data_IF_368512124417
#
_entry.id   IF_368512124417
#
_cell.length_a   1.000
_cell.length_b   1.000
_cell.length_c   1.000
_cell.angle_alpha   90.00
_cell.angle_beta   90.00
_cell.angle_gamma   90.00
#
_symmetry.space_group_name_H-M   'P 1'
#
loop_
_entity.id
_entity.type
_entity.pdbx_description
1 polymer ?
#
# COMPACT_ATOMS: atom_id res chain seq x y z
N UNK A 1 -13.16 -12.88 4.60
CA UNK A 1 -12.18 -11.71 4.89
C UNK A 1 -12.22 -10.27 4.06
N UNK A 2 -12.31 -8.83 4.45
CA UNK A 2 -12.73 -7.99 3.97
C UNK A 2 -11.19 -7.13 4.53
N UNK A 3 -10.99 -6.62 3.09
CA UNK A 3 -9.59 -5.17 3.42
C UNK A 3 -10.22 -4.00 2.61
N UNK A 4 -9.58 -2.54 3.00
CA UNK A 4 -9.87 -1.46 2.73
C UNK A 4 -8.57 -0.83 2.37
N UNK A 5 -8.47 -0.39 1.20
CA UNK A 5 -7.72 0.46 1.35
C UNK A 5 -7.93 1.88 1.43
N UNK A 6 -7.07 2.85 2.10
CA UNK A 6 -7.69 4.11 2.94
C UNK A 6 -6.44 5.04 2.68
N UNK A 7 -7.18 6.21 1.20
CA UNK A 7 -5.57 6.85 1.12
C UNK A 7 -5.57 7.47 -0.41
N UNK A 8 -4.67 7.16 -0.83
CA UNK A 8 -3.99 7.51 -2.48
C UNK A 8 -4.57 6.59 -3.50
N UNK A 9 -4.50 6.96 -4.52
CA UNK A 9 -5.04 6.63 -5.83
C UNK A 9 -4.32 7.22 -6.93
N UNK A 10 -3.72 7.58 -7.77
CA UNK A 10 -3.25 8.20 -9.19
C UNK A 10 -2.93 7.16 -10.64
N UNK A 11 -2.36 7.70 -11.33
CA UNK A 11 -1.70 7.03 -12.15
C UNK A 11 -0.34 7.34 -12.33
N UNK A 12 0.46 5.90 -12.77
CA UNK A 12 1.82 5.91 -12.84
C UNK A 12 1.89 6.39 -14.45
N UNK A 13 2.25 7.82 -14.60
CA UNK A 13 2.17 7.53 -16.56
C UNK A 13 3.55 7.42 -17.28
N UNK A 14 3.53 6.39 -18.07
CA UNK A 14 5.01 5.95 -18.85
C UNK A 14 5.12 7.23 -19.85
N UNK A 15 5.57 8.38 -19.96
CA UNK A 15 6.16 9.13 -21.14
C UNK A 15 6.56 8.71 -22.01
N UNK A 16 7.80 7.81 -22.54
CA UNK A 16 7.84 7.18 -23.39
C UNK A 16 6.79 6.50 -24.05
N UNK A 17 6.20 5.70 -23.22
CA UNK A 17 4.72 4.80 -23.92
C UNK A 17 3.47 5.66 -24.33
N UNK A 18 3.47 6.62 -23.54
CA UNK A 18 2.27 7.76 -23.19
C UNK A 18 0.64 6.49 -22.58
N UNK A 19 1.10 5.98 -21.81
CA UNK A 19 0.75 5.01 -20.86
C UNK A 19 0.23 5.59 -19.29
N UNK A 20 -0.73 5.50 -19.38
CA UNK A 20 -1.16 6.16 -17.70
C UNK A 20 -1.69 5.05 -16.81
N UNK A 21 -1.03 3.90 -16.17
CA UNK A 21 -1.45 2.87 -15.42
C UNK A 21 -2.23 3.03 -14.22
N UNK A 22 -3.32 2.62 -13.60
CA UNK A 22 -3.81 3.11 -12.21
C UNK A 22 -3.02 2.59 -11.03
N UNK A 23 -2.63 3.39 -10.13
CA UNK A 23 -1.77 3.22 -9.10
C UNK A 23 -2.06 3.72 -8.03
N UNK A 24 -1.45 4.18 -6.97
CA UNK A 24 -1.28 4.45 -5.22
C UNK A 24 -0.98 3.32 -4.69
N UNK A 25 -0.27 3.58 -3.66
CA UNK A 25 -0.06 2.41 -2.85
C UNK A 25 -1.31 1.89 -1.98
N UNK A 26 -2.56 3.08 -1.51
CA UNK A 26 -3.73 2.22 -0.67
C UNK A 26 -4.57 1.76 -1.79
N UNK A 27 -4.42 2.35 -3.12
CA UNK A 27 -5.75 1.28 -4.49
C UNK A 27 -5.01 0.22 -4.55
N UNK A 28 -3.44 0.42 -4.82
CA UNK A 28 -3.01 -1.08 -5.41
C UNK A 28 -2.94 -2.53 -4.11
N UNK A 29 -3.44 -2.28 -2.92
CA UNK A 29 -3.33 -2.55 -1.69
C UNK A 29 -4.66 -3.38 -1.90
N UNK A 30 -5.88 -2.85 -2.11
CA UNK A 30 -7.24 -2.83 -2.42
C UNK A 30 -7.42 -3.76 -3.67
N UNK A 31 -6.38 -3.33 -4.84
CA UNK A 31 -6.96 -4.54 -5.75
C UNK A 31 -6.37 -5.56 -5.28
N UNK A 32 -4.76 -5.68 -5.18
CA UNK A 32 -4.08 -6.88 -4.75
C UNK A 32 -4.73 -7.83 -3.43
N UNK A 33 -5.72 -7.16 -2.99
CA UNK A 33 -6.34 -8.00 -1.98
C UNK A 33 -7.49 -8.29 -2.22
N UNK A 34 -8.23 -8.01 -3.24
CA UNK A 34 -9.33 -8.29 -4.25
C UNK A 34 -8.55 -9.71 -4.79
N UNK A 35 -7.44 -9.45 -5.44
CA UNK A 35 -7.17 -10.93 -6.15
C UNK A 35 -6.57 -12.33 -5.65
N UNK A 36 -6.27 -11.59 -4.06
CA UNK A 36 -6.18 -12.66 -2.85
C UNK A 36 -7.14 -12.98 -2.28
N UNK A 37 -8.09 -13.10 -2.95
CA UNK A 37 -9.55 -13.48 -2.37
C UNK A 37 -10.18 -12.98 -1.16
N UNK A 38 -9.82 -11.28 -0.91
CA UNK A 38 -10.65 -10.69 -0.28
C UNK A 38 -11.99 -10.11 -0.81
N UNK A 39 -13.06 -10.15 -0.01
CA UNK A 39 -13.56 -8.82 -0.26
C UNK A 39 -12.95 -7.62 0.30
N UNK A 40 -12.91 -6.36 -1.19
CA UNK A 40 -12.14 -5.30 -1.35
C UNK A 40 -13.06 -4.22 -1.31
N UNK A 41 -12.37 -2.91 -0.85
CA UNK A 41 -13.23 -1.69 -0.98
C UNK A 41 -11.38 -0.85 -1.23
N UNK A 42 -12.12 0.57 -1.14
CA UNK A 42 -11.60 1.39 -1.54
C UNK A 42 -11.75 2.70 -0.95
N UNK A 43 -10.97 3.89 -0.26
CA UNK A 43 -11.69 4.86 0.39
C UNK A 43 -10.71 6.25 0.10
N UNK A 44 -10.67 6.87 -1.03
CA UNK A 44 -9.63 7.83 -1.42
C UNK A 44 -10.69 8.79 -2.19
N UNK A 45 -9.95 9.96 -2.43
CA UNK A 45 -10.69 11.38 -3.56
C UNK A 45 -10.38 10.63 -4.91
N UNK A 46 -11.05 10.92 -5.29
CA UNK A 46 -11.38 10.38 -7.18
C UNK A 46 -11.39 11.82 -8.26
N UNK A 47 -11.09 11.99 -8.64
CA UNK A 47 -10.88 13.58 -9.85
C UNK A 47 -12.32 13.05 -10.83
N UNK A 48 -12.69 14.10 -11.55
CA UNK A 48 -13.85 14.19 -12.30
C UNK A 48 -13.25 14.35 -13.95
N UNK A 49 -11.78 13.88 -13.74
CA UNK A 49 -11.13 13.88 -15.22
C UNK A 49 -11.17 12.31 -15.97
N UNK A 50 -10.39 12.21 -16.99
CA UNK A 50 -10.66 10.92 -17.71
C UNK A 50 -9.97 9.80 -17.15
N UNK A 51 -8.94 10.64 -15.91
CA UNK A 51 -8.00 9.40 -15.69
C UNK A 51 -9.06 8.86 -14.25
N UNK A 52 -9.41 9.92 -13.78
CA UNK A 52 -10.42 9.23 -12.56
C UNK A 52 -11.54 8.51 -12.71
N UNK A 53 -12.18 8.57 -14.24
CA UNK A 53 -13.45 7.92 -15.00
C UNK A 53 -12.63 6.67 -14.85
N UNK A 54 -11.29 6.34 -15.50
CA UNK A 54 -10.52 4.87 -15.80
C UNK A 54 -9.89 4.43 -14.67
N UNK A 55 -10.06 4.53 -13.63
CA UNK A 55 -9.53 4.40 -11.82
C UNK A 55 -10.87 3.90 -11.44
N UNK A 56 -12.05 4.52 -11.77
CA UNK A 56 -13.25 4.25 -10.84
C UNK A 56 -13.94 2.78 -11.61
N UNK A 57 -13.36 2.59 -12.98
CA UNK A 57 -14.13 1.95 -14.16
C UNK A 57 -12.95 0.57 -13.46
N UNK A 58 -11.92 0.41 -13.54
CA UNK A 58 -10.79 -0.38 -13.14
C UNK A 58 -11.23 -0.83 -12.01
N UNK A 59 -11.54 -0.27 -10.69
CA UNK A 59 -12.30 -0.67 -9.61
C UNK A 59 -13.37 -1.60 -9.60
N UNK A 60 -14.49 -0.80 -10.47
CA UNK A 60 -15.66 -1.67 -10.66
C UNK A 60 -15.31 -2.95 -11.17
N UNK A 61 -14.80 -2.84 -12.12
CA UNK A 61 -14.62 -4.42 -13.05
C UNK A 61 -13.86 -5.36 -11.82
N UNK A 62 -13.00 -4.94 -11.45
CA UNK A 62 -11.97 -5.68 -10.30
C UNK A 62 -13.24 -6.36 -9.27
N UNK A 63 -14.73 -5.46 -8.87
CA UNK A 63 -15.62 -5.91 -7.84
C UNK A 63 -15.03 -5.47 -6.54
N UNK A 64 -14.49 -4.03 -6.58
CA UNK A 64 -14.01 -3.68 -5.46
C UNK A 64 -14.75 -2.28 -5.07
N UNK A 65 -15.47 -2.36 -4.00
CA UNK A 65 -16.53 -1.17 -3.06
C UNK A 65 -15.85 0.12 -2.80
N UNK A 66 -16.08 0.71 -4.22
CA UNK A 66 -16.00 2.62 -3.95
C UNK A 66 -17.38 3.31 -3.78
N UNK A 67 -17.65 2.99 -3.10
CA UNK A 67 -19.43 3.60 -2.74
C UNK A 67 -19.08 4.74 -1.81
N UNK A 68 -17.95 4.75 -0.91
CA UNK A 68 -17.19 5.98 -0.27
C UNK A 68 -16.47 6.58 -0.88
N UNK A 69 -16.23 6.68 -1.90
CA UNK A 69 -14.88 7.15 -2.64
C UNK A 69 -15.96 8.76 -3.05
N UNK A 70 -15.40 9.73 -2.47
CA UNK A 70 -15.48 11.49 -2.49
C UNK A 70 -15.10 11.63 -3.72
N UNK A 71 -15.98 12.06 -5.05
CA UNK A 71 -15.35 12.78 -6.26
C UNK A 71 -15.57 14.20 -6.06
N UNK A 72 -14.21 14.55 -6.71
CA UNK A 72 -13.73 16.35 -6.49
C UNK A 72 -13.84 16.77 -7.87
N UNK A 73 -13.93 17.45 -8.65
CA UNK A 73 -13.91 18.50 -9.77
C UNK A 73 -12.49 18.65 -9.47
N UNK A 74 -11.71 18.16 -10.33
CA UNK A 74 -10.42 18.62 -10.86
C UNK A 74 -9.74 17.65 -11.55
N UNK A 75 -8.41 17.48 -11.69
CA UNK A 75 -7.32 16.47 -12.00
C UNK A 75 -6.99 15.41 -10.87
N UNK A 76 -6.85 14.02 -11.22
CA UNK A 76 -6.65 12.76 -10.70
C UNK A 76 -5.16 13.10 -10.68
N UNK A 77 -4.35 12.67 -9.28
CA UNK A 77 -3.14 12.61 -9.31
C UNK A 77 -2.31 11.69 -10.32
N UNK A 78 -1.42 11.86 -10.51
CA UNK A 78 -0.17 11.37 -11.73
C UNK A 78 0.92 11.27 -11.24
N UNK A 79 1.74 9.94 -11.46
CA UNK A 79 3.11 10.26 -11.17
C UNK A 79 3.88 9.91 -12.36
N UNK A 80 4.89 10.76 -12.84
CA UNK A 80 5.43 10.84 -14.00
C UNK A 80 6.80 9.67 -14.17
N UNK A 81 6.56 8.80 -15.09
CA UNK A 81 7.87 7.69 -14.80
C UNK A 81 8.37 7.68 -16.51
N UNK A 82 9.59 7.65 -15.88
CA UNK A 82 10.74 7.33 -17.11
C UNK A 82 11.35 5.88 -16.71
N UNK A 83 11.25 4.78 -18.58
CA UNK A 83 11.89 4.03 -18.27
C UNK A 83 13.36 4.22 -18.53
N UNK A 84 14.28 3.84 -18.09
CA UNK A 84 15.93 4.25 -18.66
C UNK A 84 16.39 3.38 -18.41
N UNK A 85 16.91 2.57 -19.19
CA UNK A 85 17.98 1.44 -19.58
C UNK A 85 16.77 -0.02 -18.43
N UNK A 86 15.61 -0.33 -18.73
CA UNK A 86 14.74 -1.09 -18.16
C UNK A 86 14.85 -0.90 -16.69
N UNK A 87 14.84 0.27 -16.19
CA UNK A 87 14.54 0.81 -14.75
C UNK A 87 13.56 2.41 -14.98
N UNK A 88 12.85 2.32 -13.64
CA UNK A 88 11.72 3.29 -13.53
C UNK A 88 12.62 4.79 -12.84
N UNK A 89 12.19 5.25 -13.23
CA UNK A 89 12.86 6.77 -12.51
C UNK A 89 11.83 7.76 -12.38
N UNK A 90 11.43 7.81 -11.28
CA UNK A 90 10.14 8.85 -11.48
C UNK A 90 10.74 10.18 -11.91
N UNK A 91 9.71 11.22 -12.61
CA UNK A 91 9.84 12.03 -13.05
C UNK A 91 9.40 13.54 -11.82
N UNK A 92 8.43 13.06 -11.01
CA UNK A 92 7.72 13.95 -10.15
C UNK A 92 6.40 13.43 -10.17
N UNK A 93 5.43 14.01 -8.98
CA UNK A 93 4.34 13.60 -8.31
C UNK A 93 3.31 14.20 -8.91
N UNK A 94 3.67 15.03 -9.84
CA UNK A 94 2.76 15.97 -10.82
C UNK A 94 2.73 16.13 -12.25
N UNK A 95 2.04 16.82 -12.79
CA UNK A 95 1.96 17.00 -14.03
C UNK A 95 1.99 18.28 -14.11
N UNK A 96 2.39 19.38 -15.24
CA UNK A 96 2.61 20.86 -14.75
C UNK A 96 2.36 21.31 -13.68
N UNK A 97 3.05 21.20 -12.70
CA UNK A 97 3.09 22.06 -11.24
C UNK A 97 1.52 21.55 -10.56
N UNK A 98 0.71 21.07 -11.49
CA UNK A 98 -0.88 20.69 -11.32
C UNK A 98 -0.83 19.63 -9.45
N UNK A 99 -1.12 19.51 -8.34
CA UNK A 99 -1.46 18.50 -7.73
C UNK A 99 -2.46 18.20 -8.34
N UNK A 100 -2.74 16.90 -7.81
CA UNK A 100 -4.50 15.80 -8.12
C UNK A 100 -5.29 16.04 -6.58
N UNK A 101 -6.37 15.81 -6.85
CA UNK A 101 -7.57 16.08 -6.04
C UNK A 101 -6.98 15.10 -4.69
N UNK A 102 -6.60 13.94 -4.58
CA UNK A 102 -6.20 13.69 -3.69
C UNK A 102 -5.64 14.40 -2.86
N UNK A 103 -4.38 14.52 -3.36
CA UNK A 103 -3.45 15.35 -2.15
C UNK A 103 -3.90 16.82 -2.20
N UNK A 104 -5.06 17.52 -2.75
CA UNK A 104 -5.48 18.88 -2.59
C UNK A 104 -6.66 18.67 -1.51
N UNK A 105 -7.32 17.45 -1.40
CA UNK A 105 -8.85 17.36 -0.67
C UNK A 105 -8.25 15.45 -0.31
N UNK A 106 -7.57 15.37 0.74
CA UNK A 106 -7.09 14.32 1.18
C UNK A 106 -9.23 13.64 1.82
N UNK A 107 -9.58 12.32 1.67
CA UNK A 107 -10.48 12.37 3.00
C UNK A 107 -10.73 12.11 4.14
N UNK A 108 -11.69 13.74 4.80
CA UNK A 108 -12.20 13.82 6.16
C UNK A 108 -13.36 12.68 6.48
N UNK A 109 -13.12 12.01 7.48
CA UNK A 109 -14.35 10.65 8.04
C UNK A 109 -15.30 11.14 8.45
N UNK A 110 -16.55 10.69 7.61
CA UNK A 110 -17.98 11.26 8.54
C UNK A 110 -17.82 9.84 9.50
N UNK A 111 -19.25 10.07 10.28
CA UNK A 111 -19.97 8.89 10.99
C UNK A 111 -20.00 8.23 10.09
N UNK A 112 -20.52 8.09 8.56
CA UNK A 112 -21.12 7.21 8.36
C UNK A 112 -19.85 6.06 7.66
N UNK A 113 -18.57 7.33 7.32
CA UNK A 113 -17.86 6.45 6.45
C UNK A 113 -17.15 5.61 7.98
N UNK A 114 -16.83 6.07 8.92
CA UNK A 114 -16.17 5.42 10.48
C UNK A 114 -17.01 4.18 10.42
N UNK A 115 -18.48 3.87 10.25
CA UNK A 115 -19.08 2.80 9.91
C UNK A 115 -18.92 1.90 8.98
N UNK A 116 -18.90 2.60 7.87
CA UNK A 116 -18.63 1.40 6.70
C UNK A 116 -17.08 0.77 7.12
N UNK A 117 -16.01 1.34 7.64
CA UNK A 117 -14.43 1.14 7.71
C UNK A 117 -14.78 -0.28 8.72
N UNK A 118 -15.80 0.36 9.54
CA UNK A 118 -16.00 -0.75 10.96
C UNK A 118 -16.52 -2.36 10.23
N UNK A 119 -17.16 -2.53 9.05
CA UNK A 119 -16.91 -3.61 8.36
C UNK A 119 -15.92 -4.32 8.45
N UNK A 120 -14.79 -3.48 8.18
CA UNK A 120 -13.68 -4.91 7.81
C UNK A 120 -13.00 -5.48 8.54
N UNK A 121 -11.83 -6.37 8.31
CA UNK A 121 -11.03 -6.66 8.74
C UNK A 121 -9.46 -6.07 8.87
N UNK A 122 -9.57 -5.29 7.97
CA UNK A 122 -7.96 -4.47 8.14
C UNK A 122 -8.51 -3.10 7.38
N UNK A 123 -7.58 -2.36 7.83
CA UNK A 123 -7.67 -1.24 6.64
C UNK A 123 -6.14 -0.90 6.70
N UNK A 124 -5.91 -0.55 5.61
CA UNK A 124 -4.31 -0.48 4.75
C UNK A 124 -4.43 1.44 4.22
N UNK A 125 -3.15 1.92 4.85
CA UNK A 125 -3.05 3.26 4.24
C UNK A 125 -1.24 3.60 4.03
N UNK A 126 -1.13 4.69 3.44
CA UNK A 126 0.05 5.20 3.16
C UNK A 126 0.44 6.33 3.72
N UNK A 127 1.88 6.89 3.71
CA UNK A 127 2.45 7.98 3.72
C UNK A 127 2.41 9.03 2.85
N UNK A 128 2.18 8.64 1.90
CA UNK A 128 1.90 9.59 0.72
C UNK A 128 0.34 9.93 0.64
N UNK A 129 -0.66 9.56 1.00
CA UNK A 129 -2.19 9.67 1.21
C UNK A 129 -2.80 11.12 2.17
N UNK A 130 -1.99 11.71 2.63
CA UNK A 130 -2.23 12.89 3.74
C UNK A 130 -2.91 12.42 4.64
N UNK A 131 -3.34 11.25 5.16
CA UNK A 131 -4.37 10.58 5.82
C UNK A 131 -4.25 10.53 7.27
N UNK A 132 -2.67 10.85 8.02
CA UNK A 132 -2.09 10.50 9.54
C UNK A 132 -3.15 10.90 10.57
N UNK A 133 -3.85 12.16 10.43
CA UNK A 133 -4.80 12.36 11.39
C UNK A 133 -6.34 11.98 11.43
N UNK A 134 -6.91 11.67 10.26
CA UNK A 134 -7.73 10.80 9.76
C UNK A 134 -7.85 9.53 10.69
N UNK A 135 -6.12 8.72 9.99
CA UNK A 135 -5.92 7.47 10.24
C UNK A 135 -5.72 6.83 11.40
N UNK A 136 -5.21 7.81 12.75
CA UNK A 136 -5.17 7.83 13.91
C UNK A 136 -6.58 7.99 14.43
N UNK A 137 -7.63 8.40 13.88
CA UNK A 137 -9.00 8.13 14.62
C UNK A 137 -9.94 6.69 14.58
N UNK A 138 -8.92 6.23 13.90
CA UNK A 138 -9.43 4.08 13.49
C UNK A 138 -8.73 3.51 15.16
N UNK A 139 -8.40 4.13 15.53
CA UNK A 139 -7.33 3.40 16.76
C UNK A 139 -8.60 2.31 17.07
N UNK A 140 -9.42 2.71 17.76
CA UNK A 140 -10.37 2.02 18.51
C UNK A 140 -11.62 1.33 17.57
N UNK A 141 -11.70 1.53 16.28
CA UNK A 141 -13.03 0.79 15.37
C UNK A 141 -13.24 -0.24 15.53
N UNK A 142 -11.84 -1.45 15.76
CA UNK A 142 -11.61 -3.11 15.33
C UNK A 142 -10.80 -3.50 14.55
N UNK A 143 -11.14 -3.38 13.29
CA UNK A 143 -10.24 -3.69 12.09
C UNK A 143 -8.53 -3.53 12.48
N UNK A 144 -7.90 -3.93 11.82
CA UNK A 144 -6.43 -4.06 12.14
C UNK A 144 -6.02 -2.86 11.25
N UNK A 145 -4.77 -2.48 11.55
CA UNK A 145 -4.41 -1.05 11.61
C UNK A 145 -2.83 -1.24 10.49
N UNK A 146 -2.95 -0.82 9.17
CA UNK A 146 -1.89 -1.44 8.20
C UNK A 146 -1.41 -0.36 7.90
N UNK A 147 -0.28 0.28 7.37
CA UNK A 147 0.35 1.49 7.09
C UNK A 147 1.88 1.57 6.39
N UNK A 148 1.58 2.05 4.74
CA UNK A 148 3.38 1.80 4.31
C UNK A 148 3.73 3.27 4.40
N UNK A 149 5.40 3.48 4.98
CA UNK A 149 5.80 4.29 5.35
C UNK A 149 6.72 4.20 4.19
N UNK A 150 6.67 3.81 3.03
CA UNK A 150 7.80 3.74 1.73
C UNK A 150 9.94 3.51 1.94
N UNK A 151 10.36 4.22 1.22
CA UNK A 151 12.05 4.49 1.21
C UNK A 151 11.90 5.81 1.87
N UNK A 152 11.42 6.78 1.86
CA UNK A 152 11.87 8.19 2.35
C UNK A 152 11.80 8.21 3.81
N UNK A 153 13.49 8.99 4.33
CA UNK A 153 13.47 9.48 5.33
C UNK A 153 12.53 10.11 6.55
N UNK A 154 12.04 11.37 5.54
CA UNK A 154 10.95 12.11 6.29
C UNK A 154 9.77 11.42 6.18
N UNK A 155 9.59 10.43 5.94
CA UNK A 155 8.34 9.21 7.06
C UNK A 155 9.02 8.43 7.72
N UNK A 156 10.55 8.60 8.29
CA UNK A 156 10.77 7.81 9.28
C UNK A 156 11.64 8.51 10.53
N UNK A 157 11.37 9.80 10.81
CA UNK A 157 11.65 10.85 11.56
C UNK A 157 10.91 10.23 12.80
N UNK A 158 11.11 10.30 14.33
CA UNK A 158 10.66 10.37 15.02
C UNK A 158 9.06 10.98 15.75
N UNK A 159 9.25 12.27 15.18
CA UNK A 159 8.33 12.88 15.07
C UNK A 159 7.01 12.07 14.37
N UNK A 160 7.30 11.79 13.19
CA UNK A 160 6.23 10.98 12.22
C UNK A 160 5.78 10.12 12.39
N UNK A 161 6.50 8.92 12.96
CA UNK A 161 6.56 7.54 13.40
C UNK A 161 5.67 7.41 14.84
N UNK A 162 6.08 8.45 15.72
CA UNK A 162 5.53 8.62 16.98
C UNK A 162 3.93 8.92 16.88
N UNK A 163 2.91 9.59 15.84
CA UNK A 163 2.36 10.01 15.97
C UNK A 163 1.22 8.68 15.07
N UNK A 164 1.62 7.86 14.52
CA UNK A 164 1.17 6.74 14.21
C UNK A 164 1.31 5.16 14.49
N UNK A 165 2.57 4.55 14.87
CA UNK A 165 3.00 3.65 15.33
C UNK A 165 2.16 3.05 16.61
N UNK A 166 1.93 3.92 17.21
CA UNK A 166 0.96 3.23 19.02
C UNK A 166 -0.31 3.06 18.40
N UNK A 167 -1.21 3.56 16.66
CA UNK A 167 -2.25 3.16 16.59
C UNK A 167 -2.18 1.85 15.65
N UNK A 168 -1.24 1.68 15.59
CA UNK A 168 -0.43 0.64 13.91
C UNK A 168 -0.51 -1.15 14.15
N UNK A 169 -1.46 -2.15 13.79
CA UNK A 169 -1.07 -2.97 14.15
C UNK A 169 0.41 -4.08 13.25
N UNK A 170 0.02 -3.07 12.21
CA UNK A 170 1.10 -3.51 11.20
C UNK A 170 2.05 -2.51 10.78
N UNK A 171 2.94 -1.99 10.70
CA UNK A 171 3.84 -0.87 9.43
C UNK A 171 4.69 -1.53 8.52
N UNK A 172 5.43 -1.31 7.27
CA UNK A 172 5.89 -1.46 6.56
C UNK A 172 7.07 -0.44 6.17
N UNK A 173 7.98 -0.74 5.59
CA UNK A 173 8.86 0.06 5.29
C UNK A 173 9.89 -0.73 4.01
N UNK A 174 10.38 0.00 3.08
CA UNK A 174 11.34 -0.71 2.22
C UNK A 174 12.76 0.12 2.27
N UNK A 175 13.33 -1.10 3.27
CA UNK A 175 14.74 -1.05 4.13
C UNK A 175 15.64 -1.42 3.06
N UNK A 176 16.10 -1.19 1.55
CA UNK A 176 16.98 -2.50 0.23
C UNK A 176 18.07 -1.74 0.73
N UNK A 177 18.83 -0.51 0.66
CA UNK A 177 19.55 0.40 1.29
C UNK A 177 19.90 0.74 2.57
N UNK A 178 19.28 -0.45 3.46
CA UNK A 178 20.01 -0.63 4.92
C UNK A 178 20.67 -1.78 5.21
N UNK A 179 21.63 -1.60 5.95
CA UNK A 179 22.39 -2.97 6.54
C UNK A 179 21.17 -3.66 7.17
N UNK A 180 21.21 -5.04 7.54
CA UNK A 180 20.98 -6.34 8.47
C UNK A 180 20.69 -5.38 10.23
N UNK A 181 21.66 -5.07 10.39
CA UNK A 181 21.87 -4.18 11.91
C UNK A 181 20.73 -2.93 11.85
N UNK A 182 21.02 -2.17 10.66
CA UNK A 182 20.31 -1.08 10.68
C UNK A 182 19.18 -1.37 10.87
N UNK A 183 18.20 -2.45 10.23
CA UNK A 183 16.75 -2.39 10.05
C UNK A 183 16.87 -3.01 11.32
N UNK A 184 17.29 -3.95 11.99
CA UNK A 184 17.17 -4.71 13.69
C UNK A 184 16.51 -3.77 14.47
N UNK A 185 17.61 -2.46 14.59
CA UNK A 185 17.54 -1.17 15.27
C UNK A 185 16.16 -0.65 15.15
N UNK A 186 16.28 -0.58 13.88
CA UNK A 186 15.37 0.60 13.36
C UNK A 186 13.67 0.19 13.66
N UNK A 187 13.52 -1.83 13.66
CA UNK A 187 12.19 -2.11 13.45
C UNK A 187 11.92 -2.49 15.30
N UNK A 188 12.79 -2.24 15.50
CA UNK A 188 13.23 -2.30 17.27
C UNK A 188 12.12 -1.16 18.15
N UNK A 189 12.96 0.25 17.23
CA UNK A 189 12.43 1.38 17.44
C UNK A 189 10.88 1.41 16.99
N UNK A 190 10.64 1.30 16.31
CA UNK A 190 8.97 1.71 15.80
C UNK A 190 8.37 0.77 16.44
N UNK A 191 8.83 -0.49 17.55
CA UNK A 191 7.97 -1.40 17.93
C UNK A 191 7.58 -1.02 19.36
N UNK A 192 9.14 -0.09 19.56
CA UNK A 192 8.89 0.48 21.13
C UNK A 192 7.97 1.91 21.18
N UNK A 193 7.84 2.56 19.78
CA UNK A 193 6.56 3.64 19.78
C UNK A 193 5.30 2.88 19.98
N UNK A 194 4.88 1.64 19.81
CA UNK A 194 3.72 1.08 20.15
C UNK A 194 3.26 0.28 19.08
N UNK A 195 4.24 0.04 17.49
CA UNK A 195 3.58 -0.83 16.59
C UNK A 195 3.61 -2.06 16.55
N UNK A 196 2.71 -2.87 16.65
CA UNK A 196 2.70 -4.02 17.22
C UNK A 196 3.58 -5.10 16.13
N UNK A 197 3.53 -4.74 14.60
CA UNK A 197 4.66 -5.83 13.75
C UNK A 197 5.41 -5.00 12.89
N UNK A 198 6.22 -5.41 12.61
CA UNK A 198 6.93 -4.21 11.49
C UNK A 198 7.77 -5.25 10.13
N UNK A 199 7.32 -5.05 9.35
CA UNK A 199 7.72 -5.74 7.64
C UNK A 199 8.92 -4.78 7.04
N UNK A 200 10.14 -5.00 6.88
CA UNK A 200 11.31 -5.01 6.85
C UNK A 200 10.99 -5.52 5.48
N UNK A 201 11.08 -4.72 3.78
CA UNK A 201 11.27 -5.21 2.60
C UNK A 201 12.92 -5.03 2.20
N UNK A 202 13.52 -5.21 1.72
CA UNK A 202 14.80 -5.29 0.93
C UNK A 202 15.13 -5.65 -0.13
N UNK A 203 14.27 -5.45 -1.28
CA UNK A 203 14.32 -5.55 -2.40
C UNK A 203 14.83 -7.31 -2.64
N UNK A 204 16.00 -7.48 -3.50
CA UNK A 204 16.06 -9.00 -3.72
C UNK A 204 17.48 -9.80 -2.71
N UNK A 205 17.23 -9.03 -1.20
CA UNK A 205 17.96 -10.09 0.10
C UNK A 205 16.43 -10.58 0.38
N UNK A 206 15.12 -10.24 0.10
CA UNK A 206 13.97 -10.24 0.81
C UNK A 206 13.50 -10.04 2.01
N UNK A 207 12.85 -10.38 2.88
CA UNK A 207 12.01 -9.82 3.95
C UNK A 207 12.19 -9.98 5.14
N UNK A 208 11.99 -9.04 6.32
CA UNK A 208 11.99 -9.51 7.48
C UNK A 208 10.78 -9.10 8.19
N UNK A 209 10.00 -10.09 9.08
CA UNK A 209 8.93 -9.55 9.29
C UNK A 209 9.09 -9.61 11.33
N UNK A 210 8.55 -8.39 11.69
CA UNK A 210 9.28 -8.32 13.46
C UNK A 210 8.05 -8.37 14.16
N UNK A 211 8.14 -9.30 15.01
CA UNK A 211 6.45 -9.73 15.66
C UNK A 211 6.78 -9.24 16.91
N UNK A 212 5.20 -8.62 17.18
CA UNK A 212 5.44 -7.96 18.77
C UNK A 212 5.38 -8.93 20.14
N UNK A 213 5.46 -10.28 19.77
CA UNK A 213 6.17 -11.78 20.59
C UNK A 213 7.73 -11.31 20.34
N UNK A 214 8.62 -10.89 19.83
CA UNK A 214 9.90 -10.63 19.85
C UNK A 214 10.31 -11.75 18.45
N UNK A 215 9.62 -12.27 17.82
CA UNK A 215 10.01 -13.54 16.44
C UNK A 215 10.24 -12.59 15.36
N UNK A 216 11.28 -12.98 14.31
CA UNK A 216 11.55 -12.39 13.56
C UNK A 216 11.23 -14.22 12.40
N UNK A 217 10.70 -13.36 11.51
CA UNK A 217 10.22 -14.10 10.09
C UNK A 217 11.13 -13.87 8.90
N UNK A 218 11.80 -14.52 8.33
CA UNK A 218 12.65 -14.31 7.29
C UNK A 218 11.64 -15.28 5.76
N UNK A 219 11.67 -13.65 4.94
CA UNK A 219 10.91 -14.26 3.93
C UNK A 219 12.22 -14.34 2.80
N UNK A 220 12.01 -15.10 2.05
CA UNK A 220 13.30 -15.08 0.31
C UNK A 220 12.77 -14.69 -0.62
N UNK A 221 13.23 -13.62 -1.29
CA UNK A 221 12.68 -12.77 -2.19
C UNK A 221 12.81 -13.93 -3.79
N UNK A 222 12.04 -14.26 -4.53
CA UNK A 222 11.81 -14.95 -5.89
C UNK A 222 12.68 -13.99 -6.94
N UNK A 223 13.53 -14.60 -7.24
CA UNK A 223 14.34 -13.67 -8.22
C UNK A 223 13.66 -14.11 -9.83
N UNK A 224 13.31 -13.39 -10.88
CA UNK A 224 12.58 -13.23 -12.11
C UNK A 224 13.16 -11.85 -12.47
N UNK A 225 13.31 -12.56 -13.91
CA UNK A 225 13.13 -11.26 -15.38
C UNK A 225 12.06 -10.40 -14.80
N UNK A 226 12.13 -9.61 -14.51
CA UNK A 226 10.90 -8.63 -14.03
C UNK A 226 10.44 -8.02 -15.43
N UNK A 227 9.53 -7.59 -15.87
CA UNK A 227 9.25 -6.70 -17.09
C UNK A 227 8.75 -5.10 -16.51
N UNK A 228 7.90 -5.35 -15.20
CA UNK A 228 8.25 -4.52 -14.49
C UNK A 228 7.90 -4.35 -12.78
N UNK A 229 8.60 -3.77 -12.03
CA UNK A 229 8.65 -3.71 -10.90
C UNK A 229 7.55 -2.56 -10.09
N UNK A 230 6.70 -1.98 -10.83
CA UNK A 230 5.86 -1.22 -9.94
C UNK A 230 4.75 -2.08 -9.26
N UNK A 231 4.66 -1.55 -8.55
CA UNK A 231 3.44 -2.15 -7.56
C UNK A 231 4.10 -3.37 -6.51
N UNK A 232 5.43 -3.69 -6.55
CA UNK A 232 5.90 -5.05 -6.03
C UNK A 232 5.73 -5.26 -4.72
N UNK A 233 6.03 -4.00 -3.83
CA UNK A 233 6.13 -3.87 -2.82
C UNK A 233 4.31 -3.51 -2.34
N UNK A 234 3.44 -3.28 -2.79
CA UNK A 234 2.15 -3.02 -2.46
C UNK A 234 1.59 -4.36 -2.63
N UNK A 235 1.80 -5.18 -3.94
CA UNK A 235 1.48 -7.11 -4.24
C UNK A 235 2.29 -7.50 -3.06
N UNK A 236 3.37 -7.62 -2.91
CA UNK A 236 3.64 -8.27 -1.32
C UNK A 236 3.16 -8.31 0.08
N UNK A 237 3.05 -6.46 0.20
CA UNK A 237 1.96 -6.55 1.12
C UNK A 237 0.74 -6.83 1.48
N UNK A 238 0.16 -6.88 0.17
CA UNK A 238 -1.60 -7.18 0.16
C UNK A 238 -1.68 -9.00 0.00
N UNK A 239 -0.63 -9.23 -0.46
CA UNK A 239 -1.00 -10.79 -0.37
C UNK A 239 -0.51 -11.30 1.04
N UNK A 240 0.74 -10.73 1.89
CA UNK A 240 1.01 -11.03 3.29
C UNK A 240 -0.24 -10.71 4.35
N UNK A 241 -0.49 -9.72 4.10
CA UNK A 241 -2.02 -9.26 4.87
C UNK A 241 -3.06 -9.90 4.67
N UNK A 242 -3.12 -10.39 3.48
CA UNK A 242 -4.21 -11.19 3.18
C UNK A 242 -4.13 -13.08 4.11
N UNK A 243 -2.78 -13.51 3.12
CA UNK A 243 -2.10 -14.68 3.80
C UNK A 243 -2.06 -14.69 5.74
N UNK A 244 -1.97 -13.85 6.42
CA UNK A 244 -2.46 -13.51 7.82
C UNK A 244 -3.32 -13.35 7.72
N UNK A 245 -4.62 -12.93 7.61
CA UNK A 245 -5.62 -12.79 7.83
C UNK A 245 -6.58 -13.90 7.70
N UNK A 246 -6.33 -14.88 6.49
CA UNK A 246 -6.39 -16.31 5.87
C UNK A 246 -5.98 -17.60 6.94
N UNK A 247 -5.12 -17.37 7.80
CA UNK A 247 -5.08 -17.89 9.11
C UNK A 247 -4.79 -17.72 10.79
N UNK A 248 -6.03 -16.52 10.40
CA UNK A 248 -6.57 -16.18 11.46
C UNK A 248 -6.26 -15.24 12.29
N UNK A 249 -5.12 -14.40 11.70
CA UNK A 249 -4.73 -13.16 12.26
C UNK A 249 -5.67 -11.87 12.17
N UNK A 250 -5.79 -11.25 13.31
CA UNK A 250 -7.15 -10.69 13.77
C UNK A 250 -6.58 -9.53 14.90
N UNK A 251 -7.18 -8.49 15.16
CA UNK A 251 -7.30 -7.49 16.52
C UNK A 251 -7.04 -8.72 17.67
N UNK A 252 -5.45 -8.07 18.50
CA UNK A 252 -5.03 -9.17 20.09
C UNK A 252 -4.92 -10.72 19.50
N UNK A 253 -4.59 -10.76 18.37
CA UNK A 253 -3.81 -12.22 18.02
C UNK A 253 -2.73 -11.68 17.30
N UNK A 254 -2.02 -12.71 18.21
CA UNK A 254 -0.26 -12.53 17.55
C UNK A 254 -0.04 -12.76 16.66
N UNK A 255 1.34 -12.59 15.51
CA UNK A 255 1.15 -13.74 14.32
C UNK A 255 2.35 -14.53 15.05
N UNK A 256 1.99 -15.78 14.21
CA UNK A 256 2.66 -17.30 14.63
C UNK A 256 3.89 -17.26 13.59
N UNK A 257 4.94 -18.26 13.91
CA UNK A 257 5.38 -19.12 12.96
C UNK A 257 4.54 -19.44 12.25
N UNK A 258 3.94 -20.51 12.41
CA UNK A 258 2.76 -20.85 10.91
C UNK A 258 1.68 -20.32 10.35
N UNK A 259 1.65 -18.91 11.05
CA UNK A 259 1.25 -17.94 10.05
C UNK A 259 1.99 -17.25 8.77
N UNK A 260 3.50 -16.80 9.75
CA UNK A 260 4.03 -16.42 9.12
C UNK A 260 4.72 -17.07 7.35
N UNK A 261 5.63 -17.87 8.26
CA UNK A 261 6.68 -18.43 6.94
C UNK A 261 5.46 -18.84 6.03
N UNK A 262 4.45 -19.60 5.65
CA UNK A 262 3.76 -19.62 4.79
C UNK A 262 2.86 -17.97 3.80
N UNK A 263 2.88 -17.30 4.72
CA UNK A 263 2.37 -15.89 4.45
C UNK A 263 3.19 -15.57 3.56
N UNK A 264 4.81 -15.44 4.17
CA UNK A 264 5.95 -14.41 3.43
C UNK A 264 6.02 -15.28 2.15
N UNK A 265 6.20 -17.00 2.05
CA UNK A 265 6.71 -17.47 0.79
C UNK A 265 5.74 -17.49 0.25
N UNK A 266 4.15 -17.17 -0.11
CA UNK A 266 2.92 -16.90 -0.92
C UNK A 266 3.15 -15.42 -1.22
N UNK A 267 3.14 -14.70 -0.23
CA UNK A 267 3.61 -13.51 -0.55
C UNK A 267 4.65 -13.13 -1.65
N UNK A 268 5.48 -13.46 -1.47
CA UNK A 268 7.08 -13.44 -2.11
C UNK A 268 6.85 -14.41 -4.00
N UNK A 269 5.83 -15.19 -3.60
CA UNK A 269 5.43 -15.82 -4.93
C UNK A 269 4.23 -14.81 -5.94
N UNK A 270 3.71 -14.41 -5.07
CA UNK A 270 2.57 -13.39 -5.83
C UNK A 270 3.29 -12.20 -6.36
N UNK A 271 3.76 -11.49 -5.37
CA UNK A 271 4.46 -10.30 -5.89
C UNK A 271 5.54 -10.33 -7.16
N UNK A 272 6.63 -11.67 -7.39
CA UNK A 272 6.97 -12.34 -8.28
C UNK A 272 6.16 -12.56 -9.62
N UNK A 273 4.99 -12.65 -9.57
CA UNK A 273 4.23 -13.21 -10.58
C UNK A 273 3.59 -11.87 -11.10
N UNK A 274 3.53 -11.06 -10.20
CA UNK A 274 2.75 -9.63 -10.50
C UNK A 274 4.02 -8.64 -11.58
N UNK A 275 5.28 -8.95 -11.15
CA UNK A 275 6.73 -7.93 -11.55
C UNK A 275 6.90 -8.57 -13.40
N UNK A 276 6.12 -9.81 -13.83
CA UNK A 276 5.46 -9.96 -14.96
C UNK A 276 4.45 -8.98 -15.88
N UNK A 277 3.87 -8.02 -15.00
CA UNK A 277 2.61 -7.33 -15.38
C UNK A 277 3.33 -6.28 -16.36
N UNK A 278 2.79 -5.21 -16.50
CA UNK A 278 3.14 -3.39 -16.90
C UNK A 278 2.20 -2.87 -16.16
N UNK A 279 3.06 -1.99 -15.56
CA UNK A 279 1.98 -1.20 -14.16
C UNK A 279 2.03 -1.79 -12.99
N UNK A 280 1.35 -1.62 -11.83
CA UNK A 280 0.99 -1.97 -11.05
C UNK A 280 0.11 -3.42 -11.07
N UNK A 281 -0.89 -3.28 -11.80
CA UNK A 281 -1.49 -4.41 -12.35
C UNK A 281 -2.25 -4.38 -13.54
N UNK A 282 -1.48 -3.81 -14.78
CA UNK A 282 -1.99 -3.72 -15.66
C UNK A 282 -3.63 -2.31 -16.11
N UNK A 283 -4.12 -2.51 -16.68
CA UNK A 283 -4.92 -1.42 -17.11
C UNK A 283 -4.70 -0.46 -17.73
N UNK A 284 -3.89 -0.21 -18.75
CA UNK A 284 -3.50 0.66 -19.03
C UNK A 284 -4.19 1.48 -20.09
N UNK A 285 -4.36 2.88 -19.83
CA UNK A 285 -4.88 3.78 -20.65
C UNK A 285 -3.97 4.50 -21.31
N UNK A 286 -4.16 4.27 -22.66
CA UNK A 286 -3.74 5.37 -23.48
C UNK A 286 -3.83 6.67 -23.64
N UNK A 287 -3.08 7.74 -23.49
CA UNK A 287 -3.40 8.99 -22.93
C UNK A 287 -1.73 10.21 -23.54
N UNK A 288 -2.36 10.81 -24.41
CA UNK A 288 -1.13 11.90 -24.30
C UNK A 288 -1.45 12.86 -23.51
N UNK A 289 -0.64 13.48 -23.13
CA UNK A 289 -0.55 14.78 -22.12
C UNK A 289 0.29 16.17 -22.48
#
# INVERSE_FOLDING_TARGET
>A
MKVLGFGDCCVDYYIEEQMAYPGGNAFNVAVFAKENGADSGFLGTIGTDRIGEHIMACARERGIDISRCPVRDGASGKAAVHIIDGNRVFAGNYFNGEHGVGTLYPPVLSGEDMAYMKSFDLIHGSCYAHIEDQFCRLQDLGPLLSFDFSEEDKFRTEDYLGRLAPVLDFALFSCEHLTDAAIGAFASSVMDMGCANVLATMGGRGQRLFTASGDIFEGRAKHITATDTMGAGDSFCAALLTGLLKRGWKKNVRVTETMAVPALAEAAAYSARNCLVRGSFGSGLKIAM
#
